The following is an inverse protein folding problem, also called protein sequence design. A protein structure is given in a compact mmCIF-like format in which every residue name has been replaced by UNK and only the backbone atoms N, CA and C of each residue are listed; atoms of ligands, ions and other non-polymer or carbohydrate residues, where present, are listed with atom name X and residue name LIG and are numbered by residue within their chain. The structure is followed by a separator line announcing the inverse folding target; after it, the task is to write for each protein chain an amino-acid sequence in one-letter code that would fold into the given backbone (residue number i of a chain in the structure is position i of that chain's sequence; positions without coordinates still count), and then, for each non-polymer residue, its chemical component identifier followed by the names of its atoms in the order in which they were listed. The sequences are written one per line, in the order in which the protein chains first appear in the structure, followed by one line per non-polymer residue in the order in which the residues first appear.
data_IF_421026378681
#
_entry.id   IF_421026378681
#
_cell.length_a   1.000
_cell.length_b   1.000
_cell.length_c   1.000
_cell.angle_alpha   90.00
_cell.angle_beta   90.00
_cell.angle_gamma   90.00
#
_symmetry.space_group_name_H-M   'P 1'
#
loop_
_entity.id
_entity.type
_entity.pdbx_description
1 polymer ?
#
# COMPACT_ATOMS: atom_id res chain seq x y z
N UNK A 1 12.12 -21.51 4.47
CA UNK A 1 10.83 -20.57 5.03
C UNK A 1 11.16 -20.16 5.70
N UNK A 2 11.50 -18.37 5.94
CA UNK A 2 11.94 -17.83 7.28
C UNK A 2 10.69 -17.47 7.95
N UNK A 3 10.38 -17.46 9.08
CA UNK A 3 8.88 -18.04 9.65
C UNK A 3 8.74 -16.63 10.74
N UNK A 4 7.96 -15.93 11.45
CA UNK A 4 7.80 -14.83 12.13
C UNK A 4 8.49 -14.92 13.47
N UNK A 5 8.66 -15.94 13.78
CA UNK A 5 9.40 -16.33 15.00
C UNK A 5 10.38 -16.13 14.53
N UNK A 6 11.23 -17.04 13.83
CA UNK A 6 12.57 -16.49 13.46
C UNK A 6 12.83 -15.03 13.42
N UNK A 7 12.07 -14.72 12.65
CA UNK A 7 12.53 -12.76 12.65
C UNK A 7 12.90 -12.11 13.69
N UNK A 8 11.65 -12.46 14.62
CA UNK A 8 11.79 -11.62 16.33
C UNK A 8 12.47 -12.33 17.16
N UNK A 9 13.77 -13.11 16.40
CA UNK A 9 14.11 -14.08 17.73
C UNK A 9 15.15 -12.92 18.06
N UNK A 10 15.33 -12.71 19.42
CA UNK A 10 16.50 -11.41 19.95
C UNK A 10 15.66 -10.22 20.30
N UNK A 11 14.49 -10.41 19.34
CA UNK A 11 13.93 -8.69 19.53
C UNK A 11 13.44 -8.55 21.26
N UNK A 12 13.73 -7.46 21.76
CA UNK A 12 13.36 -7.08 23.04
C UNK A 12 12.18 -6.40 22.92
N UNK A 13 11.89 -5.37 22.39
CA UNK A 13 10.84 -4.23 21.71
C UNK A 13 10.71 -4.32 20.84
N UNK A 14 9.31 -3.98 20.35
CA UNK A 14 8.72 -3.35 18.60
C UNK A 14 8.30 -2.09 18.79
N UNK A 15 9.02 -1.04 18.73
CA UNK A 15 9.15 0.52 18.27
C UNK A 15 8.77 0.38 16.61
N UNK A 16 8.66 1.85 16.24
CA UNK A 16 8.66 2.28 14.75
C UNK A 16 9.76 2.05 14.37
N UNK A 17 11.03 1.78 14.90
CA UNK A 17 12.35 1.99 14.41
C UNK A 17 12.74 0.28 14.40
N UNK A 18 12.61 -0.58 15.61
CA UNK A 18 13.00 -2.12 15.42
C UNK A 18 11.69 -2.35 13.86
N UNK A 19 10.64 -2.21 13.79
CA UNK A 19 9.57 -2.41 12.94
C UNK A 19 10.25 -2.07 11.78
N UNK A 20 10.59 -0.82 11.74
CA UNK A 20 11.54 -0.86 10.14
C UNK A 20 12.62 -1.75 9.96
N UNK A 21 13.59 -1.99 10.81
CA UNK A 21 14.84 -2.68 10.90
C UNK A 21 14.16 -4.12 10.23
N UNK A 22 13.22 -4.70 11.12
CA UNK A 22 12.83 -6.07 10.52
C UNK A 22 12.49 -5.92 9.11
N UNK A 23 11.56 -4.83 8.77
CA UNK A 23 11.10 -4.90 7.50
C UNK A 23 12.28 -4.56 6.23
N UNK A 24 13.78 -3.86 6.70
CA UNK A 24 14.70 -3.74 6.22
C UNK A 24 15.37 -5.41 5.46
N UNK A 25 15.57 -6.07 6.91
CA UNK A 25 15.85 -7.61 6.56
C UNK A 25 14.92 -7.97 5.81
N UNK A 26 14.19 -8.49 5.58
CA UNK A 26 13.15 -8.87 4.44
C UNK A 26 13.38 -8.29 3.50
N UNK A 27 13.63 -7.10 2.93
CA UNK A 27 13.78 -6.79 1.86
C UNK A 27 15.32 -6.83 1.48
N UNK A 28 15.91 -7.02 1.99
CA UNK A 28 17.70 -7.87 1.85
C UNK A 28 17.60 -9.15 1.08
N UNK A 29 16.44 -10.27 1.33
CA UNK A 29 15.66 -11.18 0.47
C UNK A 29 15.52 -11.06 -0.70
N UNK A 30 15.60 -9.64 -1.33
CA UNK A 30 14.87 -9.27 -2.88
C UNK A 30 13.59 -8.96 -3.05
N UNK A 31 13.10 -9.38 -4.24
CA UNK A 31 11.62 -8.39 -4.65
C UNK A 31 10.64 -9.13 -3.86
N UNK A 32 9.73 -7.95 -3.74
CA UNK A 32 8.44 -8.89 -2.73
C UNK A 32 7.68 -9.59 -3.22
N UNK A 33 7.97 -10.40 -5.00
CA UNK A 33 7.69 -12.15 -4.82
C UNK A 33 9.16 -12.67 -4.62
N UNK A 34 10.15 -12.69 -4.58
CA UNK A 34 11.80 -13.50 -3.80
C UNK A 34 11.01 -13.66 -2.62
N UNK A 35 10.48 -12.45 -1.57
CA UNK A 35 10.20 -12.00 -0.39
C UNK A 35 9.19 -13.11 -0.17
N UNK A 36 7.99 -13.59 -0.73
CA UNK A 36 6.51 -14.20 -0.88
C UNK A 36 7.50 -15.88 -1.19
N UNK A 37 7.99 -15.86 -1.50
CA UNK A 37 8.69 -17.39 -2.14
C UNK A 37 9.60 -17.96 -0.58
N UNK A 38 10.34 -17.09 -0.16
CA UNK A 38 10.99 -17.47 1.16
C UNK A 38 10.54 -16.80 2.09
N UNK A 39 9.55 -16.47 2.47
CA UNK A 39 8.87 -16.29 4.24
C UNK A 39 7.49 -16.93 3.81
N UNK A 40 7.07 -17.51 5.33
CA UNK A 40 6.17 -17.94 5.66
C UNK A 40 4.75 -17.08 5.18
N UNK A 41 3.33 -16.99 4.69
CA UNK A 41 2.28 -16.23 4.41
C UNK A 41 1.76 -15.60 5.19
N UNK A 42 2.20 -15.63 6.71
CA UNK A 42 2.17 -14.64 8.08
C UNK A 42 3.32 -13.98 7.92
N UNK A 43 4.60 -14.02 7.62
CA UNK A 43 5.34 -13.45 8.09
C UNK A 43 5.31 -12.37 6.44
N UNK A 44 5.06 -12.95 5.33
CA UNK A 44 4.79 -11.75 4.05
C UNK A 44 3.67 -10.78 4.33
N UNK A 45 2.31 -11.27 4.95
CA UNK A 45 1.79 -10.59 5.33
C UNK A 45 1.91 -9.62 6.42
N UNK A 46 2.68 -9.47 7.35
CA UNK A 46 3.38 -8.54 8.08
C UNK A 46 4.42 -7.55 7.56
N UNK A 47 5.42 -8.05 6.41
CA UNK A 47 5.75 -7.26 5.35
C UNK A 47 5.22 -6.48 4.96
N UNK A 48 4.14 -6.64 4.33
CA UNK A 48 3.28 -6.09 3.67
C UNK A 48 2.17 -4.85 4.31
N UNK A 49 1.62 -5.41 5.71
CA UNK A 49 1.22 -4.72 6.49
C UNK A 49 2.19 -3.17 7.03
N UNK A 50 3.81 -3.53 7.74
CA UNK A 50 4.61 -2.65 8.18
C UNK A 50 4.92 -1.80 7.29
N UNK A 51 5.43 -1.95 5.71
CA UNK A 51 5.35 -0.91 4.91
C UNK A 51 3.92 -0.31 4.21
N UNK A 52 2.94 -1.06 4.68
CA UNK A 52 1.74 0.11 3.86
C UNK A 52 1.36 0.72 4.96
N UNK A 53 1.71 0.92 6.39
CA UNK A 53 1.41 1.39 7.53
C UNK A 53 2.85 2.90 7.46
N UNK A 54 4.07 2.17 7.74
CA UNK A 54 4.77 3.37 6.99
C UNK A 54 5.24 4.14 6.40
N UNK A 55 4.50 3.41 5.10
CA UNK A 55 4.45 4.36 3.89
C UNK A 55 3.46 5.75 3.76
N UNK A 56 2.54 5.08 4.76
CA UNK A 56 1.40 5.82 4.48
C UNK A 56 1.40 6.88 5.73
N UNK A 57 2.34 6.68 6.38
CA UNK A 57 2.66 8.15 7.65
C UNK A 57 3.29 8.84 7.02
N UNK A 58 4.22 8.70 5.70
CA UNK A 58 4.95 9.78 5.48
C UNK A 58 4.31 10.07 4.25
N UNK A 59 3.62 10.00 3.43
CA UNK A 59 2.96 10.82 2.42
C UNK A 59 1.73 10.71 1.79
N UNK A 60 1.24 8.77 2.59
CA UNK A 60 -0.70 8.65 2.36
C UNK A 60 -0.66 7.63 1.17
N UNK A 61 -1.77 7.46 1.00
CA UNK A 61 -2.46 6.55 0.37
C UNK A 61 -2.20 6.60 -1.10
N UNK A 62 -1.71 7.90 -1.84
CA UNK A 62 -1.50 8.31 -3.19
C UNK A 62 -0.20 8.07 -3.25
N UNK A 63 1.00 8.71 -2.48
CA UNK A 63 2.64 8.02 -2.63
C UNK A 63 2.61 6.35 -2.58
N UNK A 64 1.72 5.70 -1.90
CA UNK A 64 1.95 4.05 -1.72
C UNK A 64 1.39 3.72 -3.38
N UNK A 65 0.49 4.31 -4.29
CA UNK A 65 0.21 3.78 -5.37
C UNK A 65 0.70 4.60 -6.51
N UNK A 66 1.90 5.45 -6.40
CA UNK A 66 2.29 5.66 -7.05
C UNK A 66 3.85 5.39 -7.07
N UNK A 67 4.60 5.65 -6.06
CA UNK A 67 5.68 5.26 -6.00
C UNK A 67 5.79 3.84 -5.37
N UNK A 68 5.08 2.96 -4.56
CA UNK A 68 5.29 1.77 -4.18
C UNK A 68 4.36 1.10 -4.53
N UNK A 69 4.04 0.87 -5.88
CA UNK A 69 3.35 0.49 -7.21
C UNK A 69 3.68 -0.80 -6.63
N UNK A 70 4.49 -1.87 -6.46
CA UNK A 70 4.53 -3.10 -6.50
C UNK A 70 3.75 -3.77 -5.15
N UNK A 71 3.62 -3.02 -4.09
CA UNK A 71 3.02 -3.24 -2.75
C UNK A 71 1.36 -3.65 -3.27
N UNK A 72 0.89 -2.43 -4.21
CA UNK A 72 -0.69 -2.36 -4.99
C UNK A 72 -1.50 -3.67 -4.71
N UNK A 73 -0.67 -4.84 -5.42
CA UNK A 73 -1.45 -5.63 -5.64
C UNK A 73 -1.55 -6.75 -4.09
N UNK A 74 -1.29 -6.61 -3.31
CA UNK A 74 -0.80 -7.21 -1.84
C UNK A 74 -1.16 -7.20 -0.68
N UNK A 75 -2.13 -5.48 -1.16
CA UNK A 75 -2.97 -4.65 -0.11
C UNK A 75 -3.67 -4.77 0.01
N UNK A 76 -4.92 -5.52 -0.44
CA UNK A 76 -6.76 -6.20 -0.12
C UNK A 76 -6.23 -7.50 0.43
N UNK A 77 -5.68 -8.03 0.29
CA UNK A 77 -5.20 -9.45 0.88
C UNK A 77 -4.60 -8.75 2.43
N UNK A 78 -4.12 -8.02 2.68
CA UNK A 78 -3.40 -7.88 3.96
C UNK A 78 -4.17 -6.57 4.76
N UNK A 79 -4.80 -6.21 4.19
CA UNK A 79 -6.30 -5.26 4.85
C UNK A 79 -6.99 -6.27 5.22
N UNK A 80 -7.38 -7.35 4.78
CA UNK A 80 -8.28 -8.62 4.90
C UNK A 80 -7.62 -9.12 6.54
N UNK A 81 -6.50 -9.37 6.34
CA UNK A 81 -6.28 -10.21 7.00
C UNK A 81 -5.74 -9.34 8.74
N UNK A 82 -6.04 -8.51 8.68
CA UNK A 82 -5.91 -7.42 9.64
C UNK A 82 -7.37 -6.99 10.09
N UNK A 83 -8.25 -7.90 9.41
CA UNK A 83 -9.68 -7.58 9.69
C UNK A 83 -10.35 -6.00 9.36
N UNK A 84 -9.30 -5.25 8.63
CA UNK A 84 -9.57 -3.84 8.02
C UNK A 84 -11.10 -3.87 7.07
N UNK A 85 -11.96 -4.65 6.59
CA UNK A 85 -12.65 -4.89 5.55
C UNK A 85 -13.20 -3.71 5.22
N UNK A 86 -13.34 -2.51 5.96
CA UNK A 86 -13.48 -1.23 4.97
C UNK A 86 -12.93 -0.22 4.34
N UNK A 87 -12.00 -0.79 5.33
CA UNK A 87 -10.48 -0.04 4.72
C UNK A 87 -10.23 -0.59 2.94
N UNK A 88 -10.12 -1.83 3.43
CA UNK A 88 -10.26 -2.56 2.24
C UNK A 88 -11.10 -2.10 0.82
N UNK A 89 -12.15 -2.57 1.40
CA UNK A 89 -13.31 -1.91 0.50
C UNK A 89 -12.94 -0.81 -0.46
N UNK A 90 -12.56 0.48 0.34
CA UNK A 90 -12.32 2.04 0.10
C UNK A 90 -10.71 2.17 -0.06
N UNK A 91 -10.18 1.30 -0.35
CA UNK A 91 -8.82 0.89 -1.24
C UNK A 91 -8.80 0.30 -2.28
N UNK A 92 -9.74 -0.32 -2.73
CA UNK A 92 -10.61 -1.40 -4.02
C UNK A 92 -11.23 -0.32 -4.73
N UNK A 93 -12.05 0.33 -4.33
CA UNK A 93 -12.64 1.75 -4.70
C UNK A 93 -12.24 2.48 -5.55
N UNK A 94 -10.42 3.11 -5.18
CA UNK A 94 -9.61 3.71 -5.38
C UNK A 94 -8.99 2.76 -6.72
N UNK A 95 -8.52 1.68 -6.76
CA UNK A 95 -8.25 1.02 -7.71
C UNK A 95 -9.08 0.73 -8.77
N UNK A 96 -10.13 1.16 -8.66
CA UNK A 96 -11.43 0.85 -9.42
C UNK A 96 -11.82 1.90 -9.92
N UNK A 97 -11.28 3.16 -9.86
CA UNK A 97 -10.74 4.41 -10.76
C UNK A 97 -9.60 4.09 -11.86
N UNK A 98 -8.61 3.26 -11.98
CA UNK A 98 -7.94 2.96 -12.55
C UNK A 98 -8.81 2.38 -14.22
N UNK A 99 -8.29 2.95 -15.48
CA UNK A 99 -8.26 1.75 -16.29
C UNK A 99 -7.64 0.40 -16.26
N UNK A 100 -8.96 -0.41 -16.80
CA UNK A 100 -9.29 -2.63 -16.37
C UNK A 100 -8.10 -2.84 -16.78
N UNK A 101 -7.13 -2.65 -17.51
CA UNK A 101 -6.06 -2.97 -18.07
C UNK A 101 -4.83 -2.59 -17.60
N UNK A 102 -4.73 -1.47 -16.36
CA UNK A 102 -3.99 -1.09 -15.51
C UNK A 102 -2.95 -1.96 -14.89
N UNK A 103 -1.72 -2.48 -15.16
CA UNK A 103 -0.49 -3.56 -14.72
C UNK A 103 0.36 -2.35 -13.52
N UNK A 104 0.46 -3.03 -12.42
CA UNK A 104 1.11 -2.36 -11.06
C UNK A 104 2.34 -2.61 -11.50
N UNK A 105 3.30 -1.76 -11.91
CA UNK A 105 4.62 -2.25 -12.44
C UNK A 105 5.01 -0.45 -12.47
N UNK A 106 6.12 -0.59 -12.29
CA UNK A 106 7.38 0.49 -11.82
C UNK A 106 8.01 1.10 -13.86
N UNK A 107 6.82 1.09 -14.79
CA UNK A 107 6.90 1.30 -15.74
C UNK A 107 6.04 2.96 -16.25
N UNK A 108 6.85 3.51 -17.46
CA UNK A 108 6.53 4.37 -18.19
C UNK A 108 5.06 4.28 -18.32
N UNK A 109 4.35 2.87 -18.80
CA UNK A 109 2.68 2.90 -18.81
C UNK A 109 2.19 3.44 -17.71
N UNK A 110 2.29 2.82 -16.42
CA UNK A 110 1.54 3.39 -14.86
C UNK A 110 2.14 4.72 -14.75
N UNK A 111 3.45 5.10 -14.53
CA UNK A 111 3.63 6.88 -14.63
C UNK A 111 2.63 7.44 -15.61
N UNK A 112 2.38 7.02 -16.86
CA UNK A 112 1.86 7.83 -17.87
C UNK A 112 -0.17 7.65 -16.96
N UNK A 113 -0.46 6.38 -16.33
CA UNK A 113 -1.88 6.17 -16.01
C UNK A 113 -1.89 7.05 -14.52
N UNK A 114 -0.87 7.22 -13.88
CA UNK A 114 -0.67 7.77 -12.29
C UNK A 114 -1.12 9.91 -12.83
N UNK A 115 -0.35 9.77 -13.93
CA UNK A 115 -0.44 11.27 -14.24
C UNK A 115 -1.70 11.65 -15.15
N UNK A 116 -2.29 10.67 -15.54
CA UNK A 116 -3.35 10.55 -15.86
C UNK A 116 -4.18 10.89 -15.48
N UNK A 117 -4.76 10.42 -13.91
CA UNK A 117 -5.63 10.07 -12.96
C UNK A 117 -5.23 11.46 -11.69
N UNK A 118 -4.00 11.90 -11.87
CA UNK A 118 -3.56 12.76 -10.49
C UNK A 118 -4.31 14.50 -11.21
N UNK A 119 -3.89 15.05 -12.27
CA UNK A 119 -4.01 15.74 -13.08
C UNK A 119 -4.16 16.08 -14.50
N UNK A 120 -5.20 16.27 -14.58
CA UNK A 120 -5.98 16.31 -15.97
C UNK A 120 -5.38 17.25 -17.14
N UNK A 121 -4.02 18.36 -16.69
CA UNK A 121 -3.18 19.34 -17.08
C UNK A 121 -1.72 19.02 -17.46
N UNK A 122 -1.38 17.39 -17.46
CA UNK A 122 -0.44 16.36 -16.96
C UNK A 122 -0.46 15.78 -18.22
N UNK A 123 0.63 16.28 -19.00
CA UNK A 123 0.93 15.38 -20.38
C UNK A 123 0.92 13.84 -20.21
N UNK A 124 0.86 12.86 -20.89
CA UNK A 124 0.96 11.95 -20.65
C UNK A 124 1.65 11.11 -22.05
N UNK A 125 2.17 10.34 -22.44
CA UNK A 125 2.77 9.62 -23.61
C UNK A 125 1.71 8.78 -24.49
N UNK A 126 1.04 7.49 -23.19
CA UNK A 126 0.10 6.51 -23.65
C UNK A 126 -1.33 6.95 -24.53
N UNK A 127 -0.76 6.48 -25.70
CA UNK A 127 -1.66 6.67 -26.95
C UNK A 127 -3.25 6.62 -26.32
N UNK A 128 -3.47 4.96 -25.83
CA UNK A 128 -4.69 5.01 -25.30
C UNK A 128 -5.53 5.51 -24.26
N UNK A 129 -4.59 6.58 -23.03
CA UNK A 129 -4.87 7.24 -22.39
C UNK A 129 -5.52 8.62 -23.04
N UNK A 130 -4.76 9.13 -24.15
CA UNK A 130 -5.07 10.34 -24.90
C UNK A 130 -6.36 10.40 -25.76
N UNK A 131 -6.83 8.94 -26.05
CA UNK A 131 -7.84 8.67 -26.69
C UNK A 131 -9.24 8.62 -26.22
N UNK A 132 -8.99 9.10 -24.54
CA UNK A 132 -9.88 9.74 -23.43
C UNK A 132 -10.07 11.43 -23.57
N UNK A 133 -11.44 11.59 -23.91
CA UNK A 133 -12.43 12.79 -24.46
C UNK A 133 -11.28 13.31 -22.67
N UNK A 134 -11.12 15.25 -22.78
CA UNK A 134 -10.74 16.04 -21.56
C UNK A 134 -12.03 15.92 -20.39
N UNK A 135 -13.08 15.74 -21.04
CA UNK A 135 -14.41 15.57 -19.90
C UNK A 135 -14.31 14.64 -19.25
N UNK A 136 -14.31 13.44 -19.81
CA UNK A 136 -14.14 11.74 -19.36
C UNK A 136 -12.86 12.20 -18.01
N UNK A 137 -11.76 12.27 -18.67
CA UNK A 137 -10.61 12.97 -17.50
C UNK A 137 -10.60 13.68 -16.94
N UNK A 138 -11.75 14.37 -16.16
CA UNK A 138 -11.83 15.50 -15.49
C UNK A 138 -12.43 14.69 -14.60
N UNK A 139 -14.04 13.66 -14.93
CA UNK A 139 -14.37 13.39 -14.35
C UNK A 139 -13.72 11.91 -13.49
N UNK A 140 -12.63 11.43 -14.09
CA UNK A 140 -11.81 10.25 -13.60
C UNK A 140 -10.81 10.72 -12.65
N UNK A 141 -10.82 11.94 -12.47
CA UNK A 141 -9.82 12.44 -11.40
C UNK A 141 -10.15 12.89 -10.43
N UNK A 142 -11.70 13.56 -10.94
CA UNK A 142 -12.55 14.22 -9.57
C UNK A 142 -12.67 13.08 -8.73
N UNK A 143 -13.05 11.65 -9.06
CA UNK A 143 -13.61 10.56 -8.80
C UNK A 143 -12.68 10.05 -8.06
N UNK A 144 -11.09 9.72 -8.53
CA UNK A 144 -9.55 9.16 -7.90
C UNK A 144 -9.57 10.16 -6.68
N UNK A 145 -9.40 11.41 -6.89
CA UNK A 145 -9.55 12.13 -5.62
C UNK A 145 -10.51 11.92 -4.57
N UNK A 146 -11.70 12.09 -4.73
CA UNK A 146 -12.76 11.53 -3.41
C UNK A 146 -12.61 10.30 -2.98
N UNK A 147 -11.96 9.07 -4.05
CA UNK A 147 -12.13 7.85 -3.55
C UNK A 147 -11.09 8.07 -2.72
N UNK A 148 -9.86 8.67 -2.36
CA UNK A 148 -8.51 8.68 -1.74
C UNK A 148 -9.35 9.40 -0.63
N UNK A 149 -9.60 10.65 -0.71
CA UNK A 149 -10.08 11.50 0.36
C UNK A 149 -10.84 10.68 1.11
N UNK A 150 -12.18 9.58 1.08
CA UNK A 150 -12.25 8.94 1.82
C UNK A 150 -11.51 7.86 2.54
N UNK A 151 -10.77 7.47 1.62
CA UNK A 151 -9.62 6.18 2.35
C UNK A 151 -8.78 6.93 3.17
N UNK A 152 -8.45 7.96 2.62
CA UNK A 152 -7.50 9.00 3.89
C UNK A 152 -8.11 8.97 5.26
N UNK A 153 -9.48 9.01 5.06
CA UNK A 153 -10.25 9.93 6.49
C UNK A 153 -10.49 8.41 7.26
N UNK A 154 -10.77 7.54 6.88
CA UNK A 154 -10.56 6.20 7.23
C UNK A 154 -9.56 5.47 8.52
N UNK A 155 -8.31 5.66 7.46
CA UNK A 155 -7.06 5.66 7.97
C UNK A 155 -6.50 6.60 8.88
N UNK A 156 -6.51 8.08 8.93
CA UNK A 156 -5.85 8.61 9.92
C UNK A 156 -6.20 7.89 11.34
N UNK A 157 -7.57 7.82 11.65
CA UNK A 157 -7.66 7.52 13.16
C UNK A 157 -7.07 5.88 13.50
N UNK A 158 -6.55 5.22 12.31
CA UNK A 158 -5.87 3.94 12.63
C UNK A 158 -4.31 3.70 12.70
N UNK A 159 -3.88 4.93 11.50
CA UNK A 159 -2.42 4.72 11.78
C UNK A 159 -1.62 6.13 11.72
N UNK A 160 -2.53 7.32 11.87
CA UNK A 160 -2.23 8.45 12.13
C UNK A 160 -1.03 8.52 13.85
N UNK A 161 0.06 9.34 13.51
CA UNK A 161 0.64 9.52 14.51
C UNK A 161 0.19 9.76 16.19
N UNK A 162 -1.04 10.19 16.26
CA UNK A 162 -1.53 10.76 17.16
C UNK A 162 -2.69 9.24 17.76
N UNK A 163 -2.55 7.92 16.67
CA UNK A 163 -3.89 7.12 17.16
C UNK A 163 -2.78 6.18 17.96
N UNK A 164 -3.30 5.02 18.69
CA UNK A 164 -2.84 4.05 19.40
C UNK A 164 -1.64 3.84 19.13
N UNK A 165 -0.27 4.04 19.90
CA UNK A 165 1.15 2.70 19.64
C UNK A 165 1.71 3.69 18.39
N UNK A 166 1.14 5.28 18.10
CA UNK A 166 1.94 6.10 16.97
C UNK A 166 0.80 5.77 15.42
N UNK A 167 -0.07 4.90 15.63
CA UNK A 167 -0.32 4.20 14.55
C UNK A 167 0.04 2.84 14.32
N UNK A 168 0.93 2.20 15.01
CA UNK A 168 1.38 0.78 15.13
C UNK A 168 0.59 -0.01 15.50
N UNK A 169 -0.63 0.23 16.59
CA UNK A 169 -1.40 -0.78 16.97
C UNK A 169 -1.56 -1.71 16.64
N UNK A 170 -2.12 -2.20 15.00
CA UNK A 170 -2.63 -3.00 14.41
C UNK A 170 -1.59 -3.89 13.81
N UNK A 171 -0.72 -3.27 13.43
CA UNK A 171 0.90 -4.43 13.26
C UNK A 171 1.33 -4.87 14.35
N UNK A 172 0.76 -4.78 15.64
CA UNK A 172 1.57 -5.15 17.09
C UNK A 172 0.47 -5.69 16.79
N UNK A 173 -0.64 -5.97 16.84
CA UNK A 173 -1.90 -6.79 17.30
C UNK A 173 -1.76 -8.14 15.83
N UNK A 174 -1.05 -7.75 15.12
CA UNK A 174 -0.92 -8.74 14.04
C UNK A 174 0.40 -9.70 14.54
N UNK A 175 1.36 -8.73 15.10
CA UNK A 175 2.45 -10.22 15.31
C UNK A 175 2.27 -11.04 16.93
N UNK A 176 1.49 -10.22 17.36
CA UNK A 176 0.77 -10.61 18.73
C UNK A 176 0.27 -12.15 18.47
N UNK A 177 -0.83 -12.09 17.94
CA UNK A 177 -1.86 -13.31 17.02
C UNK A 177 -1.29 -14.31 16.88
N UNK A 178 0.45 -13.48 16.36
CA UNK A 178 0.28 -14.69 15.14
C UNK A 178 2.13 -15.48 15.52
N UNK A 179 2.39 -15.10 16.70
CA UNK A 179 3.71 -15.19 17.90
C UNK A 179 3.57 -16.92 18.29
#
# INVERSE_FOLDING_TARGET
MLTLQELLNGVKCLDENTLAELSDKLWELGTLDDIKEKVTPELFTLHICMNMVGNWQCDGWWYIICEQVKLVPFIPEALNALGLFTLKTAFEKVISCFPQDTIFTDDNNYIDTVNFLQNNRFKVSNKKLNSITLEKRKEMVKKTRHCIEELEQLTEPLWGYASENNGWKIVLDYISAHK
#
